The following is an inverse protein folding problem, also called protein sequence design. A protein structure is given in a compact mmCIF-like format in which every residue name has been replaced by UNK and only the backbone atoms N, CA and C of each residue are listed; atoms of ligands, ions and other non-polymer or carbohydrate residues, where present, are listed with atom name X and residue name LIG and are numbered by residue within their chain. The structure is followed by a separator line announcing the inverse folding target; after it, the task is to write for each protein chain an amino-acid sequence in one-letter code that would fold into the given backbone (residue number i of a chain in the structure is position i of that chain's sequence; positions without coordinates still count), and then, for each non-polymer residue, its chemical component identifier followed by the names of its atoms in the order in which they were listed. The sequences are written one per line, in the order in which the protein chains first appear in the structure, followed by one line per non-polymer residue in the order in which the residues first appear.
data_IF_329140086594
#
_entry.id   IF_329140086594
#
_cell.length_a   1.000
_cell.length_b   1.000
_cell.length_c   1.000
_cell.angle_alpha   90.00
_cell.angle_beta   90.00
_cell.angle_gamma   90.00
#
_symmetry.space_group_name_H-M   'P 1'
#
loop_
_entity.id
_entity.type
_entity.pdbx_description
1 polymer ?
#
# COMPACT_ATOMS: atom_id res chain seq x y z
N UNK A 1 -3.75 -12.15 -49.96
CA UNK A 1 -3.72 -12.22 -49.29
C UNK A 1 -4.93 -11.67 -48.52
N UNK A 2 -5.55 -12.04 -47.01
CA UNK A 2 -7.09 -12.29 -46.91
C UNK A 2 -6.62 -11.29 -45.15
N UNK A 3 -6.73 -9.63 -45.89
CA UNK A 3 -6.85 -8.60 -44.92
C UNK A 3 -8.37 -9.48 -43.90
N UNK A 4 -8.11 -8.82 -42.70
CA UNK A 4 -8.85 -9.24 -41.65
C UNK A 4 -9.33 -8.04 -41.23
N UNK A 5 -10.47 -7.96 -41.11
CA UNK A 5 -11.71 -6.93 -41.03
C UNK A 5 -11.64 -6.74 -39.70
N UNK A 6 -12.33 -5.09 -39.21
CA UNK A 6 -12.88 -4.67 -38.35
C UNK A 6 -13.30 -5.76 -37.85
N UNK A 7 -14.78 -6.08 -38.31
CA UNK A 7 -15.98 -7.00 -37.45
C UNK A 7 -15.39 -8.60 -37.61
N UNK A 8 -14.47 -9.07 -37.83
CA UNK A 8 -13.67 -9.84 -37.88
C UNK A 8 -12.87 -10.10 -36.45
N UNK A 9 -12.21 -8.66 -36.25
CA UNK A 9 -11.59 -8.63 -34.82
C UNK A 9 -12.57 -8.48 -34.02
N UNK A 10 -13.60 -7.66 -33.80
CA UNK A 10 -14.79 -7.76 -32.86
C UNK A 10 -15.55 -8.96 -33.00
N UNK A 11 -15.49 -9.97 -33.65
CA UNK A 11 -16.03 -11.23 -33.47
C UNK A 11 -15.34 -11.99 -32.63
N UNK A 12 -13.62 -12.19 -32.54
CA UNK A 12 -12.34 -12.41 -31.89
C UNK A 12 -13.07 -12.05 -30.60
N UNK A 13 -12.47 -10.82 -30.66
CA UNK A 13 -13.15 -10.57 -28.67
C UNK A 13 -14.12 -11.03 -28.23
N UNK A 14 -15.61 -11.12 -29.37
CA UNK A 14 -16.91 -11.68 -28.33
C UNK A 14 -16.60 -12.87 -28.10
N UNK A 15 -15.93 -14.04 -28.87
CA UNK A 15 -16.36 -14.71 -28.00
C UNK A 15 -15.02 -16.16 -27.76
N UNK A 16 -14.61 -15.29 -26.83
CA UNK A 16 -13.50 -15.64 -25.57
C UNK A 16 -13.53 -14.71 -24.51
N UNK A 17 -13.68 -15.10 -23.04
CA UNK A 17 -13.51 -15.52 -21.69
C UNK A 17 -12.71 -14.70 -21.14
N UNK A 18 -12.81 -13.21 -21.01
CA UNK A 18 -12.30 -12.80 -19.70
C UNK A 18 -10.72 -12.70 -19.28
N UNK A 19 -9.97 -13.01 -20.72
CA UNK A 19 -8.51 -12.26 -20.48
C UNK A 19 -8.10 -11.89 -21.23
N UNK A 20 -8.14 -10.60 -21.74
CA UNK A 20 -7.22 -10.06 -22.97
C UNK A 20 -5.64 -10.18 -22.12
N UNK A 21 -4.57 -11.01 -23.09
CA UNK A 21 -2.76 -11.20 -22.90
C UNK A 21 -2.56 -10.41 -23.87
N UNK A 22 -2.37 -8.65 -24.00
CA UNK A 22 -1.53 -8.12 -24.88
C UNK A 22 -0.27 -8.75 -24.61
N UNK A 23 0.48 -8.83 -25.73
CA UNK A 23 1.77 -8.83 -25.55
C UNK A 23 2.15 -7.50 -26.35
N UNK A 24 2.87 -6.58 -25.92
CA UNK A 24 3.48 -5.15 -26.23
C UNK A 24 4.20 -4.60 -27.63
N UNK A 25 4.87 -6.13 -27.41
CA UNK A 25 5.67 -6.56 -28.47
C UNK A 25 5.20 -6.31 -30.22
N UNK A 26 3.61 -6.06 -30.05
CA UNK A 26 2.84 -6.39 -31.60
C UNK A 26 2.61 -4.96 -31.66
N UNK A 27 2.33 -3.88 -30.63
CA UNK A 27 1.93 -2.60 -31.20
C UNK A 27 2.57 -2.13 -31.87
N UNK A 28 2.37 -1.09 -33.00
CA UNK A 28 3.02 -0.10 -34.18
C UNK A 28 4.20 0.10 -33.94
N UNK A 29 4.81 -0.79 -35.16
CA UNK A 29 6.57 -0.53 -35.01
C UNK A 29 6.96 0.96 -35.10
N UNK A 30 5.74 1.68 -35.83
CA UNK A 30 5.87 3.45 -36.00
C UNK A 30 6.03 4.30 -34.68
N UNK A 31 5.62 3.86 -33.24
CA UNK A 31 5.31 4.03 -32.23
C UNK A 31 6.80 3.88 -31.44
N UNK A 32 7.78 3.23 -32.09
CA UNK A 32 8.95 3.11 -30.98
C UNK A 32 10.48 3.49 -31.67
N UNK A 33 10.77 4.79 -30.74
CA UNK A 33 11.39 5.23 -31.32
C UNK A 33 13.16 4.72 -31.33
N UNK A 34 13.21 3.24 -31.09
CA UNK A 34 14.94 2.43 -31.45
C UNK A 34 14.61 1.25 -32.30
N UNK A 35 14.77 1.72 -33.52
CA UNK A 35 14.51 0.39 -34.62
C UNK A 35 15.63 -0.76 -33.88
N UNK A 36 15.92 -1.01 -33.06
CA UNK A 36 16.56 -2.54 -32.26
C UNK A 36 15.41 -4.00 -33.15
N UNK A 37 15.84 -4.37 -33.91
CA UNK A 37 15.84 -5.66 -34.19
C UNK A 37 16.12 -7.01 -33.84
N UNK A 38 15.93 -7.06 -33.16
CA UNK A 38 16.73 -8.64 -32.39
C UNK A 38 16.43 -9.81 -33.11
N UNK A 39 17.75 -10.29 -33.29
CA UNK A 39 17.89 -11.88 -34.33
C UNK A 39 17.25 -13.03 -32.99
N UNK A 40 16.23 -13.78 -33.47
CA UNK A 40 16.03 -15.24 -32.98
C UNK A 40 17.01 -15.65 -33.39
N UNK A 41 18.24 -16.44 -32.70
CA UNK A 41 18.41 -17.79 -31.94
C UNK A 41 18.28 -18.11 -30.76
N UNK A 42 16.86 -19.03 -31.01
CA UNK A 42 16.80 -20.09 -29.88
C UNK A 42 15.89 -21.43 -30.66
N UNK A 43 16.76 -22.46 -31.35
CA UNK A 43 16.80 -23.55 -31.45
C UNK A 43 15.26 -24.40 -31.61
N UNK A 44 14.74 -24.17 -32.31
CA UNK A 44 13.54 -25.36 -32.85
C UNK A 44 14.06 -26.59 -32.78
N UNK A 45 14.38 -27.04 -31.53
CA UNK A 45 14.73 -28.91 -31.83
C UNK A 45 14.03 -30.01 -31.37
N UNK A 46 14.03 -31.04 -32.30
CA UNK A 46 12.92 -32.08 -32.11
C UNK A 46 12.91 -32.55 -30.84
N UNK A 47 13.64 -32.78 -29.89
CA UNK A 47 13.65 -32.79 -28.47
C UNK A 47 12.79 -32.47 -27.75
N UNK A 48 12.44 -31.31 -27.95
CA UNK A 48 11.18 -30.07 -27.17
C UNK A 48 9.87 -30.42 -27.68
N UNK A 49 9.48 -31.02 -29.26
CA UNK A 49 8.67 -31.43 -29.35
C UNK A 49 8.42 -32.73 -29.20
N UNK A 50 9.28 -33.20 -29.11
CA UNK A 50 8.87 -34.59 -28.55
C UNK A 50 8.55 -34.70 -27.04
N UNK A 51 9.20 -33.79 -26.33
CA UNK A 51 8.70 -33.92 -24.82
C UNK A 51 7.42 -33.14 -24.28
N UNK A 52 6.78 -32.78 -25.34
CA UNK A 52 5.51 -31.86 -24.94
C UNK A 52 4.48 -33.21 -25.78
N UNK A 53 4.71 -34.05 -26.49
CA UNK A 53 3.70 -35.42 -27.03
C UNK A 53 4.20 -36.25 -25.76
N UNK A 54 5.16 -36.64 -24.88
CA UNK A 54 5.03 -37.70 -24.04
C UNK A 54 4.09 -36.72 -22.71
N UNK A 55 3.99 -35.36 -22.31
CA UNK A 55 2.88 -34.71 -21.40
C UNK A 55 1.66 -34.95 -21.79
N UNK A 56 0.84 -34.80 -22.67
CA UNK A 56 -0.38 -35.07 -23.59
C UNK A 56 -0.87 -36.54 -23.08
N UNK A 57 -0.20 -37.72 -22.73
CA UNK A 57 -1.04 -38.65 -22.72
C UNK A 57 -1.22 -39.35 -21.33
N UNK A 58 -1.27 -38.49 -20.60
CA UNK A 58 -1.45 -38.86 -18.41
C UNK A 58 -2.72 -37.86 -18.27
N UNK A 59 -3.52 -37.30 -18.28
CA UNK A 59 -4.61 -36.41 -18.60
C UNK A 59 -6.01 -37.32 -19.28
N UNK A 60 -6.15 -38.07 -19.23
CA UNK A 60 -7.60 -38.73 -19.20
C UNK A 60 -7.98 -39.44 -17.85
N UNK A 61 -8.64 -39.03 -16.96
CA UNK A 61 -9.81 -39.48 -15.86
C UNK A 61 -10.38 -37.96 -14.76
N UNK A 62 -11.73 -38.68 -15.08
CA UNK A 62 -12.53 -37.83 -13.97
C UNK A 62 -13.24 -36.60 -14.75
N UNK A 63 -14.56 -36.68 -15.82
CA UNK A 63 -16.00 -36.23 -15.03
C UNK A 63 -16.57 -36.52 -13.94
N UNK A 64 -16.80 -35.32 -12.97
CA UNK A 64 -17.40 -34.96 -12.09
C UNK A 64 -18.30 -33.90 -12.26
N UNK A 65 -19.73 -34.41 -12.63
CA UNK A 65 -20.67 -33.44 -12.59
C UNK A 65 -20.42 -32.22 -11.49
N UNK A 66 -20.89 -30.93 -11.72
CA UNK A 66 -21.44 -29.61 -10.88
C UNK A 66 -21.48 -29.54 -9.25
N UNK A 67 -20.54 -28.90 -8.74
CA UNK A 67 -21.06 -28.02 -7.25
C UNK A 67 -19.56 -26.96 -7.36
N UNK A 68 -18.55 -26.70 -7.86
CA UNK A 68 -17.59 -26.06 -7.73
C UNK A 68 -17.90 -24.72 -8.23
N UNK A 69 -18.10 -24.36 -7.24
CA UNK A 69 -17.99 -22.74 -7.25
C UNK A 69 -16.75 -22.27 -7.36
N UNK A 70 -16.41 -22.04 -8.07
CA UNK A 70 -14.93 -21.63 -9.18
C UNK A 70 -13.59 -21.45 -7.95
N UNK A 71 -12.80 -22.24 -8.07
CA UNK A 71 -11.22 -22.07 -7.76
C UNK A 71 -10.92 -21.26 -8.65
N UNK A 72 -11.01 -21.08 -9.69
CA UNK A 72 -10.43 -20.45 -10.51
C UNK A 72 -10.55 -18.16 -9.90
N UNK A 73 -11.50 -18.09 -9.69
CA UNK A 73 -11.60 -17.22 -9.10
C UNK A 73 -11.08 -17.10 -8.27
N UNK A 74 -10.20 -17.30 -7.49
CA UNK A 74 -9.04 -17.02 -6.61
C UNK A 74 -7.94 -17.25 -6.70
N UNK A 75 -7.44 -17.63 -7.89
CA UNK A 75 -6.40 -17.34 -8.46
C UNK A 75 -5.59 -16.08 -8.88
N UNK A 76 -4.86 -15.22 -8.51
CA UNK A 76 -4.28 -14.03 -8.86
C UNK A 76 -2.98 -14.74 -9.73
N UNK A 77 -3.15 -14.07 -11.37
CA UNK A 77 -2.65 -15.28 -12.07
C UNK A 77 -1.57 -13.60 -12.57
N UNK A 78 -0.04 -13.76 -12.69
CA UNK A 78 1.22 -12.68 -12.92
C UNK A 78 0.84 -12.31 -14.25
N UNK A 79 1.35 -11.34 -14.83
CA UNK A 79 1.80 -11.17 -15.73
C UNK A 79 3.49 -11.04 -15.81
N UNK A 80 3.87 -11.51 -17.65
CA UNK A 80 5.17 -11.57 -17.74
C UNK A 80 5.32 -9.95 -18.28
N UNK A 81 6.86 -9.54 -18.04
CA UNK A 81 7.30 -8.03 -18.48
C UNK A 81 6.84 -7.84 -19.77
N UNK A 82 6.52 -6.78 -20.14
CA UNK A 82 5.90 -6.26 -21.47
C UNK A 82 4.68 -6.89 -21.72
N UNK A 83 3.45 -7.47 -20.64
CA UNK A 83 2.30 -7.74 -20.96
C UNK A 83 1.18 -7.03 -19.53
N UNK A 84 0.05 -7.07 -20.45
CA UNK A 84 -0.89 -6.63 -19.62
C UNK A 84 -2.24 -7.61 -19.25
N UNK A 85 -2.88 -7.46 -18.19
CA UNK A 85 -3.62 -8.24 -18.09
C UNK A 85 -4.77 -7.60 -17.12
N UNK A 86 -5.97 -7.92 -17.40
CA UNK A 86 -7.09 -7.43 -15.96
C UNK A 86 -7.02 -7.88 -14.87
N UNK A 87 -7.63 -7.21 -14.22
CA UNK A 87 -7.49 -7.11 -12.41
C UNK A 87 -8.25 -8.22 -12.23
N UNK A 88 -7.08 -9.29 -11.05
CA UNK A 88 -8.20 -10.87 -10.91
C UNK A 88 -9.51 -10.06 -10.44
N UNK A 89 -10.28 -11.30 -10.78
CA UNK A 89 -11.71 -10.72 -10.55
C UNK A 89 -12.34 -10.71 -8.35
N UNK A 90 -11.07 -11.97 -8.13
CA UNK A 90 -11.41 -11.35 -6.44
C UNK A 90 -10.97 -10.04 -5.81
N UNK A 91 -10.32 -9.29 -6.79
CA UNK A 91 -10.08 -7.68 -6.43
C UNK A 91 -10.73 -6.88 -6.91
N UNK A 92 -11.94 -7.26 -7.74
CA UNK A 92 -13.09 -6.34 -7.91
C UNK A 92 -13.93 -5.53 -7.23
N UNK A 93 -14.37 -5.96 -6.33
CA UNK A 93 -14.89 -5.15 -5.43
C UNK A 93 -14.22 -4.04 -4.74
N UNK A 94 -12.95 -4.36 -4.49
CA UNK A 94 -11.75 -2.98 -3.93
C UNK A 94 -11.97 -2.13 -4.87
N UNK A 95 -12.38 -2.13 -6.16
CA UNK A 95 -12.58 -1.03 -7.33
C UNK A 95 -13.03 -0.37 -7.84
N UNK A 96 -14.07 0.93 -7.46
CA UNK A 96 -14.95 1.15 -8.18
C UNK A 96 -15.33 1.19 -10.02
N UNK A 97 -13.45 1.38 -10.32
CA UNK A 97 -13.60 1.47 -12.15
C UNK A 97 -13.03 0.63 -12.10
N UNK A 98 -12.80 -0.62 -11.85
CA UNK A 98 -12.15 -1.92 -12.28
C UNK A 98 -11.77 -2.71 -13.72
N UNK A 99 -13.13 -2.20 -14.61
CA UNK A 99 -12.73 -2.07 -15.32
C UNK A 99 -11.65 -1.26 -16.69
N UNK A 100 -11.56 -0.67 -15.59
CA UNK A 100 -10.07 1.19 -16.21
C UNK A 100 -8.94 0.32 -15.69
N UNK A 101 -8.73 -0.70 -15.14
CA UNK A 101 -7.83 -0.97 -14.18
C UNK A 101 -7.01 -2.25 -15.18
N UNK A 102 -5.60 -2.21 -14.64
CA UNK A 102 -5.01 -3.12 -15.34
C UNK A 102 -3.55 -3.61 -14.77
N UNK A 103 -3.38 -4.88 -14.39
CA UNK A 103 -1.95 -5.30 -14.12
C UNK A 103 -1.02 -5.61 -15.49
N UNK A 104 0.31 -4.50 -14.87
CA UNK A 104 1.50 -4.70 -16.15
C UNK A 104 2.01 -5.17 -15.52
N UNK A 105 2.94 -6.20 -16.48
CA UNK A 105 4.47 -6.99 -15.64
C UNK A 105 5.24 -6.29 -16.84
N UNK A 106 6.12 -6.31 -15.27
CA UNK A 106 7.24 -5.27 -14.73
C UNK A 106 8.58 -6.61 -15.15
N UNK A 107 9.82 -6.37 -15.41
CA UNK A 107 11.04 -7.39 -14.97
C UNK A 107 10.88 -7.48 -13.48
N UNK A 108 11.24 -8.67 -13.53
CA UNK A 108 11.37 -9.58 -12.13
C UNK A 108 12.54 -8.63 -11.49
N UNK A 109 13.78 -8.28 -12.01
CA UNK A 109 14.85 -7.12 -11.32
C UNK A 109 13.93 -5.92 -11.20
N UNK A 110 14.75 -5.92 -9.54
CA UNK A 110 13.76 -4.36 -9.78
C UNK A 110 12.63 -3.76 -9.56
N UNK A 111 12.06 -5.23 -9.79
CA UNK A 111 10.37 -5.00 -9.87
C UNK A 111 9.66 -3.72 -9.59
N UNK A 112 10.09 -3.67 -7.90
CA UNK A 112 9.45 -2.59 -7.06
C UNK A 112 9.89 -1.29 -7.86
N UNK A 113 10.73 -1.37 -8.12
CA UNK A 113 11.74 0.54 -8.70
C UNK A 113 10.71 0.92 -10.03
N UNK A 114 10.65 -0.39 -10.92
CA UNK A 114 10.21 -0.51 -12.32
C UNK A 114 8.78 -0.39 -11.97
N UNK A 115 8.06 -0.67 -10.85
CA UNK A 115 6.32 -0.81 -11.15
C UNK A 115 6.01 0.45 -10.11
N UNK A 116 6.84 1.40 -9.44
CA UNK A 116 6.64 2.77 -8.76
C UNK A 116 6.81 3.46 -9.70
N UNK A 117 8.17 3.32 -10.79
CA UNK A 117 8.30 4.54 -11.68
C UNK A 117 6.92 4.36 -12.87
N UNK A 118 6.60 3.06 -13.19
CA UNK A 118 5.13 3.09 -14.20
C UNK A 118 3.94 3.84 -13.28
N UNK A 119 4.44 3.91 -12.06
CA UNK A 119 3.25 4.72 -11.37
C UNK A 119 3.31 6.30 -11.56
N UNK A 120 4.39 6.71 -10.69
CA UNK A 120 4.81 8.17 -10.69
C UNK A 120 5.48 8.66 -11.86
N UNK A 121 5.82 8.22 -12.92
CA UNK A 121 6.24 8.99 -14.29
C UNK A 121 5.72 8.28 -15.35
N UNK A 122 4.39 8.52 -15.96
CA UNK A 122 3.77 7.88 -17.00
C UNK A 122 4.50 7.36 -18.51
N UNK A 123 5.57 8.87 -18.43
CA UNK A 123 6.34 8.26 -19.58
C UNK A 123 7.06 7.29 -19.42
N UNK A 124 7.40 6.62 -18.67
CA UNK A 124 8.45 5.92 -18.13
C UNK A 124 7.99 4.08 -18.65
N UNK A 125 6.81 4.32 -19.05
CA UNK A 125 5.93 3.24 -19.35
C UNK A 125 7.03 2.92 -21.07
N UNK A 126 6.64 4.21 -21.70
CA UNK A 126 7.56 4.03 -22.97
C UNK A 126 8.73 4.42 -23.28
N UNK A 127 9.78 4.74 -22.20
CA UNK A 127 10.82 4.23 -22.07
C UNK A 127 11.50 2.85 -22.48
N UNK A 128 12.65 3.19 -23.36
CA UNK A 128 13.49 1.52 -23.86
C UNK A 128 14.28 0.84 -22.75
N UNK A 129 15.01 -0.52 -22.99
CA UNK A 129 15.31 -1.11 -22.13
C UNK A 129 16.54 -0.52 -20.94
N UNK A 130 17.06 0.13 -22.17
CA UNK A 130 18.63 0.96 -21.44
C UNK A 130 18.33 2.30 -20.99
N UNK A 131 17.17 2.92 -21.15
CA UNK A 131 16.36 4.30 -20.68
C UNK A 131 16.45 3.94 -19.34
N UNK A 132 15.20 2.85 -19.50
CA UNK A 132 15.04 2.20 -17.90
C UNK A 132 15.68 1.88 -17.44
N UNK A 133 17.10 1.40 -17.08
CA UNK A 133 18.09 0.60 -16.95
C UNK A 133 18.76 2.26 -16.02
N UNK A 134 19.16 2.94 -16.64
CA UNK A 134 19.69 4.46 -16.52
C UNK A 134 18.76 5.38 -15.68
N UNK A 135 17.37 5.39 -15.24
CA UNK A 135 16.84 5.84 -14.31
C UNK A 135 16.81 4.80 -13.57
N UNK A 136 16.91 3.76 -13.20
CA UNK A 136 16.79 2.75 -12.35
C UNK A 136 18.47 3.47 -11.57
N UNK A 137 19.33 3.18 -11.93
CA UNK A 137 20.61 3.32 -11.63
C UNK A 137 21.21 4.88 -11.18
N UNK A 138 20.06 5.69 -11.69
CA UNK A 138 20.17 6.86 -11.42
C UNK A 138 19.23 7.66 -10.11
N UNK A 139 18.01 6.82 -9.84
CA UNK A 139 17.02 6.70 -8.51
C UNK A 139 17.82 6.12 -7.88
N UNK A 140 18.55 5.20 -7.54
CA UNK A 140 19.48 4.51 -6.98
C UNK A 140 20.74 5.00 -5.82
N UNK A 141 20.88 6.17 -6.96
CA UNK A 141 22.22 6.94 -6.44
C UNK A 141 21.90 8.20 -5.61
N UNK A 142 20.44 8.89 -6.15
CA UNK A 142 20.03 9.53 -5.38
C UNK A 142 19.49 8.91 -4.03
N UNK A 143 18.50 8.06 -3.97
CA UNK A 143 17.84 8.20 -2.73
C UNK A 143 18.88 7.87 -1.52
N UNK A 144 20.37 6.69 -1.79
CA UNK A 144 20.97 6.51 -1.40
C UNK A 144 21.98 8.23 -0.91
N UNK A 145 22.20 9.09 -1.60
CA UNK A 145 22.35 10.39 -1.01
C UNK A 145 22.02 11.14 -0.19
N UNK A 146 20.47 11.17 -0.38
CA UNK A 146 18.97 11.70 0.26
C UNK A 146 18.76 10.78 1.35
N UNK A 147 19.57 9.75 1.76
CA UNK A 147 18.99 8.67 2.76
C UNK A 147 19.22 8.98 4.70
N UNK A 148 20.38 9.94 4.75
CA UNK A 148 20.66 10.54 5.46
C UNK A 148 19.23 11.60 6.05
N UNK A 149 18.82 12.00 5.54
CA UNK A 149 17.26 13.15 5.30
C UNK A 149 16.46 12.23 5.30
N UNK A 150 15.75 11.55 4.59
CA UNK A 150 15.12 10.18 4.77
C UNK A 150 14.97 9.77 6.13
N UNK A 151 16.12 9.56 6.86
CA UNK A 151 16.57 8.63 8.26
C UNK A 151 15.71 9.66 9.66
N UNK A 152 15.85 11.27 8.75
CA UNK A 152 15.74 11.60 9.94
C UNK A 152 13.91 11.91 9.98
N UNK A 153 13.83 12.54 8.64
CA UNK A 153 12.49 12.99 8.59
C UNK A 153 11.50 11.81 9.09
N UNK A 154 11.81 10.60 8.67
CA UNK A 154 11.01 9.33 8.95
C UNK A 154 11.16 8.68 10.18
N UNK A 155 12.23 9.35 11.44
CA UNK A 155 12.61 8.57 11.88
C UNK A 155 12.87 7.37 12.58
N UNK A 156 13.56 6.65 11.16
CA UNK A 156 14.06 5.37 10.85
C UNK A 156 14.72 4.65 11.99
N UNK A 157 15.34 5.18 13.05
CA UNK A 157 16.26 4.77 14.07
C UNK A 157 15.04 4.39 15.27
N UNK A 158 13.52 5.08 15.23
CA UNK A 158 12.89 4.19 16.06
C UNK A 158 12.15 2.87 15.44
N UNK A 159 12.26 2.79 14.26
CA UNK A 159 11.63 1.74 13.25
C UNK A 159 12.91 0.12 13.81
N UNK A 160 13.79 0.99 14.42
CA UNK A 160 15.33 0.13 14.49
C UNK A 160 15.93 -0.40 12.77
N UNK A 161 15.33 0.69 12.05
CA UNK A 161 16.37 -0.03 10.54
C UNK A 161 18.18 0.74 10.99
N UNK A 162 18.63 -0.14 10.07
CA UNK A 162 20.39 0.52 10.07
C UNK A 162 20.27 0.96 8.41
N UNK A 163 21.05 2.25 8.38
CA UNK A 163 21.32 2.80 7.30
C UNK A 163 22.23 1.97 6.12
N UNK A 164 23.11 1.55 7.18
CA UNK A 164 24.18 0.70 6.00
C UNK A 164 22.99 -0.22 5.45
N UNK A 165 22.40 -1.23 5.89
CA UNK A 165 21.73 -2.27 5.27
C UNK A 165 20.54 -1.79 4.27
N UNK A 166 19.89 -0.35 4.42
CA UNK A 166 19.32 0.52 3.29
C UNK A 166 20.06 0.56 2.13
N UNK A 167 21.27 1.06 2.36
CA UNK A 167 22.27 1.41 1.88
C UNK A 167 22.57 0.16 1.08
N UNK A 168 22.80 -0.94 1.42
CA UNK A 168 23.85 -1.83 0.19
C UNK A 168 22.40 -2.65 -0.04
N UNK A 169 21.21 -2.81 0.31
CA UNK A 169 20.28 -3.63 -0.11
C UNK A 169 19.67 -2.72 -1.53
N UNK A 170 19.68 -1.50 -1.24
CA UNK A 170 19.17 -0.47 -2.26
C UNK A 170 20.34 -0.45 -3.61
N UNK A 171 21.69 -0.44 -3.26
CA UNK A 171 22.99 -0.78 -4.52
C UNK A 171 23.23 -2.44 -4.88
N UNK A 172 23.20 -3.48 -4.17
CA UNK A 172 23.39 -4.84 -4.43
C UNK A 172 22.38 -5.68 -4.40
N UNK A 173 21.22 -5.57 -3.82
CA UNK A 173 20.27 -6.70 -3.77
C UNK A 173 19.49 -6.55 -5.19
N UNK A 174 19.11 -7.94 -5.33
CA UNK A 174 18.05 -8.32 -6.06
C UNK A 174 16.79 -8.30 -5.54
N UNK A 175 16.91 -8.38 -4.20
CA UNK A 175 15.38 -8.64 -3.95
C UNK A 175 15.56 -7.84 -2.51
N UNK A 176 14.45 -6.69 -2.66
CA UNK A 176 14.44 -5.50 -1.58
C UNK A 176 13.85 -5.84 -0.22
N UNK A 177 14.58 -5.47 0.89
CA UNK A 177 14.56 -5.93 2.58
C UNK A 177 12.69 -4.96 2.53
N UNK A 178 11.84 -5.55 3.65
CA UNK A 178 10.90 -4.35 3.89
C UNK A 178 11.35 -3.21 4.51
N UNK A 179 12.55 -2.75 5.45
CA UNK A 179 12.95 -1.79 5.59
C UNK A 179 13.63 -0.58 4.11
N UNK A 180 13.29 -1.52 3.28
CA UNK A 180 14.07 -0.74 2.23
C UNK A 180 13.19 -0.31 1.40
N UNK A 181 12.19 -1.48 1.15
CA UNK A 181 10.76 -1.03 0.52
C UNK A 181 10.10 -0.03 0.63
N UNK A 182 9.92 0.26 2.18
CA UNK A 182 9.54 1.23 2.81
C UNK A 182 9.91 2.68 2.52
N UNK A 183 11.34 2.59 2.98
CA UNK A 183 12.22 3.92 2.33
C UNK A 183 11.89 4.15 1.20
N UNK A 184 11.76 3.73 -0.06
CA UNK A 184 11.74 3.74 -1.17
C UNK A 184 9.90 4.44 -1.12
N UNK A 185 8.96 4.21 -0.72
CA UNK A 185 7.76 4.60 -0.65
C UNK A 185 7.66 5.46 -0.09
N UNK A 186 8.27 6.08 1.12
CA UNK A 186 8.54 6.82 1.72
C UNK A 186 9.64 8.58 0.81
N UNK A 187 10.30 7.61 -0.19
CA UNK A 187 11.46 8.69 -1.02
C UNK A 187 9.98 8.87 -1.95
N UNK A 188 9.03 8.37 -2.43
CA UNK A 188 8.37 9.17 -3.20
C UNK A 188 6.99 9.64 -2.80
N UNK A 189 7.15 9.87 -1.59
CA UNK A 189 6.03 10.17 -0.94
C UNK A 189 4.62 9.82 -0.93
N UNK A 190 4.74 8.32 -1.55
CA UNK A 190 3.27 7.13 -1.84
C UNK A 190 2.97 6.49 -0.60
N UNK A 191 1.50 6.07 -0.47
CA UNK A 191 1.45 5.00 0.90
C UNK A 191 1.33 3.83 -0.29
N UNK A 192 2.68 2.70 -0.09
CA UNK A 192 2.59 1.43 -1.20
C UNK A 192 1.26 0.40 -0.12
N UNK A 193 0.37 0.27 -0.87
CA UNK A 193 -0.19 -1.05 -0.65
C UNK A 193 0.08 -2.48 -1.35
N UNK A 194 0.31 -3.10 -0.51
CA UNK A 194 0.63 -4.44 -1.46
C UNK A 194 -0.32 -5.67 -1.33
N UNK A 195 -0.35 -6.29 -2.55
CA UNK A 195 -1.45 -7.31 -2.24
C UNK A 195 -0.63 -8.71 -2.33
N UNK A 196 -0.41 -9.89 -1.47
CA UNK A 196 -0.18 -10.58 -1.72
C UNK A 196 -0.43 -12.00 -2.65
N UNK A 197 -0.11 -12.32 -3.74
CA UNK A 197 -0.93 -13.30 -4.51
C UNK A 197 -1.39 -14.56 -4.20
N UNK A 198 -0.26 -15.25 -3.32
CA UNK A 198 -0.06 -16.54 -2.82
C UNK A 198 -1.49 -16.59 -1.66
N UNK A 199 -0.95 -15.99 -0.59
CA UNK A 199 -1.77 -15.52 0.44
C UNK A 199 -3.09 -14.76 0.17
N UNK A 200 -3.10 -13.99 -0.25
CA UNK A 200 -4.59 -13.00 -0.04
C UNK A 200 -4.57 -12.36 0.81
N UNK A 201 -3.43 -12.10 1.31
CA UNK A 201 -3.36 -10.89 2.78
C UNK A 201 -2.56 -9.76 2.33
N UNK A 202 -2.89 -8.52 2.55
CA UNK A 202 -2.25 -7.29 2.17
C UNK A 202 -1.74 -6.58 3.49
N UNK A 203 -0.75 -5.78 2.64
CA UNK A 203 0.31 -4.67 3.78
C UNK A 203 0.25 -3.57 3.39
N UNK A 204 0.40 -2.61 4.07
CA UNK A 204 1.38 -1.19 4.04
C UNK A 204 2.44 -1.37 3.98
N UNK A 205 3.13 -1.13 2.96
CA UNK A 205 4.68 -0.93 3.00
C UNK A 205 5.42 0.05 4.70
N UNK A 206 4.89 0.91 4.27
CA UNK A 206 5.16 2.18 4.83
C UNK A 206 3.84 2.41 5.83
N UNK A 207 4.06 3.70 7.06
CA UNK A 207 3.49 3.90 7.56
C UNK A 207 1.75 4.32 7.12
N UNK A 208 0.68 4.54 7.67
CA UNK A 208 -0.28 4.82 6.96
C UNK A 208 -0.23 6.20 7.56
N UNK A 209 -0.99 7.08 6.03
CA UNK A 209 -1.02 8.67 5.88
C UNK A 209 -1.94 9.11 5.02
N UNK A 210 -3.04 9.35 5.51
CA UNK A 210 -4.46 9.83 4.68
C UNK A 210 -4.03 11.01 4.24
N UNK A 211 -2.82 11.75 4.02
CA UNK A 211 -2.30 12.78 3.63
C UNK A 211 -1.92 12.51 1.85
N UNK A 212 -0.95 11.05 2.08
CA UNK A 212 -0.51 10.57 0.88
C UNK A 212 -1.03 9.74 0.11
N UNK A 213 -1.12 10.12 -1.13
CA UNK A 213 -1.52 8.98 -2.67
C UNK A 213 -1.33 7.71 -2.46
N UNK A 214 -2.45 6.64 -2.53
CA UNK A 214 -2.04 5.26 -2.19
C UNK A 214 -1.86 5.10 -4.15
N UNK A 215 -0.92 4.25 -3.46
CA UNK A 215 -0.37 3.00 -5.02
C UNK A 215 -0.45 1.75 -4.56
N UNK A 216 -1.57 0.43 -5.24
CA UNK A 216 -2.02 -0.36 -5.15
C UNK A 216 -0.96 -1.43 -5.89
N UNK A 217 -0.10 -2.86 -5.34
CA UNK A 217 0.64 -3.32 -6.02
C UNK A 217 -0.09 -4.78 -5.50
N UNK A 218 0.68 -5.82 -6.57
CA UNK A 218 0.44 -6.91 -6.40
C UNK A 218 1.85 -7.90 -6.34
N UNK A 219 2.32 -8.22 -4.79
CA UNK A 219 3.47 -9.19 -4.94
C UNK A 219 3.27 -10.43 -4.78
N UNK A 220 4.02 -11.32 -5.56
CA UNK A 220 4.30 -12.79 -5.86
C UNK A 220 5.99 -13.17 -5.80
N UNK A 221 6.63 -13.93 -4.75
CA UNK A 221 7.94 -14.30 -5.01
C UNK A 221 8.62 -12.99 -4.86
N UNK A 222 8.24 -12.16 -4.12
CA UNK A 222 9.41 -10.68 -4.14
C UNK A 222 9.25 -10.06 -5.58
N UNK A 223 8.59 -10.31 -6.82
CA UNK A 223 8.41 -9.65 -7.43
C UNK A 223 7.11 -8.81 -7.29
N UNK A 224 7.00 -7.55 -7.89
CA UNK A 224 5.94 -6.43 -7.43
C UNK A 224 5.60 -6.11 -9.20
N UNK A 225 4.24 -6.33 -8.99
CA UNK A 225 3.39 -5.76 -10.39
C UNK A 225 2.43 -4.06 -9.77
N UNK A 226 2.73 -2.89 -10.67
CA UNK A 226 2.12 -2.04 -10.36
C UNK A 226 0.43 -2.54 -10.82
N UNK A 227 -1.22 -2.01 -9.72
CA UNK A 227 -1.91 -1.88 -10.71
C UNK A 227 -2.06 -0.27 -11.54
N UNK A 228 -2.58 -0.20 -12.77
CA UNK A 228 -2.18 0.79 -13.37
C UNK A 228 -3.88 1.33 -13.83
N UNK A 229 -4.42 2.43 -14.13
CA UNK A 229 -5.57 2.85 -14.85
C UNK A 229 -5.09 3.07 -16.36
N UNK A 230 -6.25 2.60 -16.91
CA UNK A 230 -5.81 3.13 -18.66
C UNK A 230 -5.89 4.66 -18.53
N UNK A 231 -6.66 5.81 -17.89
CA UNK A 231 -6.77 7.72 -18.06
C UNK A 231 -5.41 8.03 -17.35
N UNK A 232 -4.52 6.92 -17.43
CA UNK A 232 -2.93 7.37 -16.58
C UNK A 232 -2.83 8.54 -15.21
N UNK A 233 -3.98 8.05 -14.32
CA UNK A 233 -4.25 8.59 -12.74
C UNK A 233 -4.02 7.16 -12.20
N UNK A 234 -2.90 7.14 -11.73
CA UNK A 234 -2.64 5.40 -10.93
C UNK A 234 -2.56 5.35 -9.26
N UNK A 235 -3.49 6.94 -8.83
CA UNK A 235 -3.14 6.86 -7.91
C UNK A 235 -4.79 6.87 -7.29
N UNK A 236 -4.82 5.84 -6.06
CA UNK A 236 -5.79 5.72 -5.14
C UNK A 236 -6.15 6.76 -3.94
N UNK A 237 -7.40 6.91 -3.65
CA UNK A 237 -7.91 7.66 -2.10
C UNK A 237 -7.28 6.87 -1.58
N UNK A 238 -7.51 7.54 0.33
CA UNK A 238 -7.48 6.71 1.11
C UNK A 238 -8.36 5.51 1.48
N UNK A 239 -9.74 5.57 0.95
CA UNK A 239 -10.81 4.90 1.15
C UNK A 239 -10.53 3.59 0.21
N UNK A 240 -9.66 3.61 -0.46
CA UNK A 240 -9.19 2.00 -0.45
C UNK A 240 -8.44 1.06 0.04
N UNK A 241 -8.32 1.56 1.13
CA UNK A 241 -8.22 1.02 2.36
C UNK A 241 -9.25 -0.16 3.33
N UNK A 242 -10.44 1.21 3.51
CA UNK A 242 -11.67 0.61 4.04
C UNK A 242 -12.13 -0.57 3.18
N UNK A 243 -12.02 -0.14 1.74
CA UNK A 243 -12.38 -0.96 0.52
C UNK A 243 -11.76 -2.49 0.42
N UNK A 244 -10.62 -2.49 0.82
CA UNK A 244 -9.78 -3.14 0.80
C UNK A 244 -10.14 -4.73 1.99
N UNK A 245 -10.34 -3.78 3.17
CA UNK A 245 -10.33 -4.20 4.74
C UNK A 245 -11.85 -5.54 4.27
N UNK A 246 -12.56 -4.61 3.58
CA UNK A 246 -13.69 -5.79 3.63
C UNK A 246 -13.90 -7.26 2.69
N UNK A 247 -12.76 -7.22 1.86
CA UNK A 247 -12.28 -8.20 0.90
C UNK A 247 -11.40 -8.88 1.32
N UNK A 248 -10.30 -8.42 1.77
CA UNK A 248 -9.21 -9.03 2.39
C UNK A 248 -8.63 -9.03 3.87
N UNK A 249 -7.67 -10.02 4.25
CA UNK A 249 -7.19 -9.32 5.61
C UNK A 249 -6.10 -8.85 5.44
N UNK A 250 -5.66 -8.21 6.32
CA UNK A 250 -4.30 -8.02 7.07
C UNK A 250 -3.41 -8.24 7.30
N UNK A 251 -1.74 -8.91 6.36
CA UNK A 251 -0.70 -9.45 7.39
C UNK A 251 -0.74 -9.09 8.67
N UNK A 252 -0.64 -7.57 8.55
CA UNK A 252 -0.03 -7.08 10.07
C UNK A 252 -1.17 -6.14 10.04
N UNK A 253 -1.72 -6.10 11.70
CA UNK A 253 -2.42 -5.15 11.69
C UNK A 253 -2.18 -3.04 11.49
N UNK A 254 -2.95 -2.56 10.76
CA UNK A 254 -2.44 -1.09 10.39
C UNK A 254 -3.07 -0.21 11.48
N UNK A 255 -1.81 0.44 11.99
CA UNK A 255 -2.73 1.44 12.84
C UNK A 255 -3.07 2.71 11.80
N UNK A 256 -4.66 3.13 12.31
CA UNK A 256 -4.64 4.04 12.03
C UNK A 256 -5.22 5.24 12.62
N UNK A 257 -4.51 5.13 14.24
CA UNK A 257 -4.87 6.13 14.79
C UNK A 257 -4.64 7.60 14.49
N UNK A 258 -3.73 8.10 13.78
CA UNK A 258 -3.93 10.00 13.68
C UNK A 258 -4.98 10.06 12.66
N UNK A 259 -6.08 9.21 12.55
CA UNK A 259 -7.21 8.97 11.69
C UNK A 259 -8.41 9.75 12.23
N UNK A 260 -8.44 9.05 13.67
CA UNK A 260 -9.20 9.12 14.69
C UNK A 260 -9.39 10.47 15.28
N UNK A 261 -8.84 11.21 15.17
CA UNK A 261 -8.31 12.48 15.98
C UNK A 261 -8.74 13.73 14.72
N UNK A 262 -9.03 13.30 13.46
CA UNK A 262 -9.14 14.40 12.50
C UNK A 262 -10.78 14.53 11.96
N UNK A 263 -11.21 13.14 12.04
CA UNK A 263 -12.03 13.28 12.13
C UNK A 263 -13.70 13.59 13.21
N UNK A 264 -13.01 13.48 14.73
CA UNK A 264 -13.91 14.26 15.52
C UNK A 264 -13.42 15.30 15.65
N UNK A 265 -12.87 15.73 15.03
CA UNK A 265 -12.60 17.76 14.60
C UNK A 265 -13.49 18.21 13.56
N UNK A 266 -13.92 17.23 12.46
CA UNK A 266 -14.83 17.79 11.83
C UNK A 266 -15.97 17.64 11.90
N UNK A 267 -16.52 16.73 12.90
CA UNK A 267 -17.98 16.88 12.65
C UNK A 267 -18.48 17.43 14.14
N UNK A 268 -17.22 18.49 14.47
CA UNK A 268 -18.21 19.92 16.24
C UNK A 268 -18.12 21.18 15.04
N UNK A 269 -18.48 20.95 13.72
CA UNK A 269 -17.71 22.32 12.97
C UNK A 269 -19.30 22.63 11.81
N UNK A 270 -20.82 22.40 12.37
CA UNK A 270 -21.60 22.79 11.73
C UNK A 270 -23.13 23.66 12.29
N UNK A 271 -22.89 24.25 13.30
CA UNK A 271 -24.18 25.11 13.96
C UNK A 271 -24.48 26.18 12.73
N UNK A 272 -25.67 26.22 12.38
CA UNK A 272 -26.08 27.33 11.38
C UNK A 272 -25.79 28.10 12.61
N UNK A 273 -26.06 29.56 12.25
CA UNK A 273 -26.19 31.15 12.43
C UNK A 273 -27.62 31.53 12.37
N UNK A 274 -28.75 31.34 14.00
CA UNK A 274 -30.03 32.04 14.39
C UNK A 274 -29.27 33.33 15.43
N UNK A 275 -29.41 34.60 14.75
CA UNK A 275 -29.31 35.68 15.25
C UNK A 275 -31.11 35.63 16.31
N UNK A 276 -30.15 36.24 17.92
CA UNK A 276 -31.49 36.70 18.52
C UNK A 276 -30.71 37.35 20.03
N UNK A 277 -31.42 38.75 19.34
CA UNK A 277 -30.41 39.53 20.84
C UNK A 277 -31.33 39.29 22.19
N UNK A 278 -30.25 38.70 23.64
CA UNK A 278 -30.71 39.48 24.65
C UNK A 278 -29.82 39.32 25.26
N UNK A 279 -29.02 40.18 25.87
CA UNK A 279 -28.19 39.83 27.81
C UNK A 279 -29.46 41.06 28.20
N UNK A 280 -29.28 40.95 30.11
CA UNK A 280 -28.06 39.87 30.62
C UNK A 280 -29.04 39.71 31.71
N UNK A 281 -28.57 38.21 32.43
CA UNK A 281 -28.48 38.70 33.78
C UNK A 281 -27.96 37.37 34.84
N UNK A 282 -27.17 37.75 35.44
CA UNK A 282 -26.05 37.95 36.22
C UNK A 282 -26.29 36.67 37.51
N UNK A 283 -26.15 34.78 37.40
CA UNK A 283 -26.45 33.91 38.87
C UNK A 283 -25.17 33.18 38.23
N UNK A 284 -24.03 33.62 38.96
CA UNK A 284 -22.96 32.66 39.48
C UNK A 284 -23.32 31.28 40.17
N UNK A 285 -24.06 30.56 39.97
CA UNK A 285 -24.04 28.92 40.60
C UNK A 285 -22.33 28.16 40.84
N UNK A 286 -21.95 28.16 41.32
CA UNK A 286 -20.85 28.17 42.01
C UNK A 286 -21.61 26.31 42.34
N UNK A 287 -21.90 25.47 41.20
CA UNK A 287 -21.98 23.81 42.08
C UNK A 287 -20.62 22.81 41.91
N UNK A 288 -20.24 23.05 43.57
CA UNK A 288 -19.49 22.11 43.98
C UNK A 288 -19.40 20.64 43.05
N UNK A 289 -18.37 19.87 42.79
CA UNK A 289 -18.18 18.31 42.60
C UNK A 289 -18.61 17.27 43.41
N UNK A 290 -19.39 16.51 43.29
CA UNK A 290 -19.89 15.51 44.62
C UNK A 290 -18.54 14.76 45.12
N UNK A 291 -18.53 14.40 46.20
CA UNK A 291 -17.31 13.80 46.85
C UNK A 291 -17.61 12.21 46.11
N UNK A 292 -16.69 12.37 45.34
CA UNK A 292 -15.98 11.13 44.93
C UNK A 292 -14.96 10.28 45.36
N UNK A 293 -14.72 9.31 46.98
CA UNK A 293 -13.75 8.83 47.35
C UNK A 293 -12.66 7.91 46.82
N UNK A 294 -12.08 8.45 46.64
CA UNK A 294 -10.40 8.23 45.79
C UNK A 294 -10.42 6.01 45.94
N UNK A 295 -10.30 5.66 45.36
CA UNK A 295 -10.21 4.39 45.36
C UNK A 295 -8.86 3.87 46.02
N UNK A 296 -8.80 2.36 46.23
CA UNK A 296 -7.10 2.18 46.17
C UNK A 296 -6.01 2.26 45.65
N UNK A 297 -4.64 2.87 46.28
CA UNK A 297 -3.70 2.98 45.31
C UNK A 297 -3.20 1.82 44.28
N UNK A 298 -3.80 0.69 44.19
CA UNK A 298 -3.36 -0.55 43.57
C UNK A 298 -4.27 -0.36 42.37
N UNK A 299 -5.37 0.41 42.38
CA UNK A 299 -6.45 0.49 41.40
C UNK A 299 -6.15 1.51 40.34
N UNK A 300 -5.16 2.10 40.46
CA UNK A 300 -4.65 3.03 39.63
C UNK A 300 -3.35 2.74 38.84
N UNK A 301 -3.13 3.35 37.31
CA UNK A 301 -1.86 2.90 36.66
C UNK A 301 -1.22 4.80 37.04
N UNK A 302 0.04 4.68 36.90
CA UNK A 302 0.69 6.16 37.25
C UNK A 302 -0.24 7.20 36.48
N UNK A 303 -0.09 6.81 35.15
CA UNK A 303 -0.74 7.42 33.85
C UNK A 303 -2.04 8.13 34.63
N UNK A 304 -3.10 7.51 35.16
CA UNK A 304 -4.01 7.48 35.62
C UNK A 304 -4.09 9.06 36.80
N UNK A 305 -3.27 8.17 37.69
CA UNK A 305 -2.97 9.62 38.59
C UNK A 305 -2.49 11.24 38.31
N UNK A 306 -1.36 10.86 37.23
CA UNK A 306 -0.96 12.25 36.73
C UNK A 306 -2.49 12.96 35.83
N UNK A 307 -3.38 12.29 35.53
CA UNK A 307 -4.51 13.57 34.73
C UNK A 307 -5.43 13.41 35.82
N UNK A 308 -5.54 12.73 37.17
CA UNK A 308 -6.03 13.12 38.43
C UNK A 308 -5.63 14.60 38.88
N UNK A 309 -4.10 14.45 38.80
CA UNK A 309 -3.50 15.30 39.36
C UNK A 309 -3.44 16.90 38.33
N UNK A 310 -3.57 16.91 37.13
CA UNK A 310 -3.90 17.71 36.72
C UNK A 310 -4.79 18.25 36.74
N UNK A 311 -5.83 17.39 37.29
CA UNK A 311 -7.86 18.22 36.74
C UNK A 311 -7.44 18.82 38.73
N UNK A 312 -6.80 18.09 39.76
CA UNK A 312 -6.57 19.09 40.75
C UNK A 312 -5.35 20.12 41.25
N UNK A 313 -4.74 20.20 40.06
CA UNK A 313 -3.86 21.50 40.57
C UNK A 313 -2.43 20.60 41.35
N UNK A 314 -2.13 19.42 40.91
CA UNK A 314 -1.05 18.26 41.95
C UNK A 314 0.45 18.37 40.89
N UNK A 315 1.24 19.05 41.24
CA UNK A 315 2.71 18.65 40.62
C UNK A 315 2.88 17.45 40.74
N UNK A 316 3.32 16.72 39.57
CA UNK A 316 3.95 15.37 38.96
C UNK A 316 5.18 15.54 39.59
N UNK A 317 5.65 16.58 39.77
CA UNK A 317 7.04 16.35 39.49
C UNK A 317 7.56 16.29 41.01
N UNK A 318 8.97 15.94 41.86
CA UNK A 318 9.33 16.54 43.19
C UNK A 318 10.07 17.69 42.81
N UNK A 319 9.45 18.76 43.75
CA UNK A 319 10.24 19.82 44.22
C UNK A 319 10.18 20.82 42.79
N UNK A 320 11.57 21.70 42.64
CA UNK A 320 11.83 22.37 41.63
C UNK A 320 12.28 21.73 40.43
N UNK A 321 12.26 20.19 40.61
CA UNK A 321 13.36 19.34 39.27
C UNK A 321 12.19 18.98 37.83
N UNK A 322 13.22 18.77 37.51
CA UNK A 322 12.66 17.39 36.34
C UNK A 322 11.88 15.91 36.81
N UNK A 323 12.70 15.43 37.87
CA UNK A 323 12.22 14.11 38.21
C UNK A 323 11.11 13.88 38.55
N UNK A 324 9.82 12.82 38.40
CA UNK A 324 8.93 12.58 38.38
C UNK A 324 8.37 12.09 39.64
N UNK A 325 7.35 12.12 40.39
CA UNK A 325 6.84 11.79 41.81
C UNK A 325 6.91 10.22 41.82
N UNK A 326 7.08 9.18 42.90
CA UNK A 326 6.79 8.12 42.89
C UNK A 326 5.00 8.03 43.12
N UNK A 327 4.73 7.03 42.38
CA UNK A 327 3.24 6.12 42.66
C UNK A 327 2.38 6.71 44.21
N UNK A 328 3.01 6.32 44.88
CA UNK A 328 2.85 6.39 46.26
C UNK A 328 2.53 7.45 46.96
N UNK A 329 3.38 8.26 46.24
CA UNK A 329 4.06 10.03 46.89
C UNK A 329 2.61 10.65 46.42
N UNK A 330 2.51 10.59 44.81
CA UNK A 330 1.51 11.39 43.86
C UNK A 330 0.24 10.50 44.59
N UNK A 331 -0.04 9.24 44.82
CA UNK A 331 -1.69 8.95 45.06
C UNK A 331 -1.69 9.87 46.50
N UNK A 332 -0.81 9.88 47.47
CA UNK A 332 -0.91 10.61 48.74
C UNK A 332 -1.11 11.66 48.66
N UNK A 333 -0.69 12.45 47.92
CA UNK A 333 -1.17 13.71 47.41
C UNK A 333 -2.36 14.39 47.06
N UNK A 334 -2.72 12.89 46.05
CA UNK A 334 -4.25 13.48 45.54
C UNK A 334 -5.17 12.94 46.63
N UNK A 335 -5.20 11.76 47.61
CA UNK A 335 -6.13 11.41 48.48
C UNK A 335 -5.88 12.60 49.09
N UNK A 336 -5.03 13.48 49.43
CA UNK A 336 -5.13 14.93 50.22
C UNK A 336 -6.31 16.15 49.69
N UNK A 337 -6.51 16.19 48.54
CA UNK A 337 -6.84 17.01 48.29
C UNK A 337 -8.21 16.66 47.11
N UNK A 338 -8.49 15.27 46.82
CA UNK A 338 -9.66 14.88 46.18
C UNK A 338 -10.95 14.67 46.74
#
# INVERSE_FOLDING_TARGET
MSSINLIQLENSINKNKDLIDLNLEKLNEDFLVDNFKKVKNLKNTELRKEFNQLCKNKAESKTIEETSLNLENKKIFFCRENQVRDIPPILNPIFTNFKKLYLMGVPMKNSLIHAIHNIVEVDFLLKGPIQKEKILDEFRNKIVLELDTLFKTYNYKTKKYKKSTIRDNLLSSKVFLPQTINTVADYFDICLLVIDADSHLYSLANDYNPNKKFVVMIRKNNTYQPILNTEGNHYFEPVILDLIENVLKPEIDIDKTLHNVLDMSKNNGIEKPNNGIEKPDKNNGIEKPESKDLGKEKDYKLVDLHKIAEKLDISIYEGSGKKKKLKSVLYSNIKEKY
#
